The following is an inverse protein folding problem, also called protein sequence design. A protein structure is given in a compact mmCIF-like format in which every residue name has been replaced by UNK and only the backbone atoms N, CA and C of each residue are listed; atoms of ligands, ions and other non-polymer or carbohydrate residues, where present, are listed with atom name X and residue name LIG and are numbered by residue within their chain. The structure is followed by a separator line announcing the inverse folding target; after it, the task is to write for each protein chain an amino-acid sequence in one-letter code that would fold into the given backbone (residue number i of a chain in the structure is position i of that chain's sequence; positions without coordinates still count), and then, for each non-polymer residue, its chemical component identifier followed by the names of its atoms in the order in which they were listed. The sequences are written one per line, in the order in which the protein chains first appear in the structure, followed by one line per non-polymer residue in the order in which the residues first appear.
data_IF_251218255231
#
_entry.id   IF_251218255231
#
_cell.length_a   1.000
_cell.length_b   1.000
_cell.length_c   1.000
_cell.angle_alpha   90.00
_cell.angle_beta   90.00
_cell.angle_gamma   90.00
#
_symmetry.space_group_name_H-M   'P 1'
#
loop_
_entity.id
_entity.type
_entity.pdbx_description
1 polymer ?
#
# COMPACT_ATOMS: atom_id res chain seq x y z
N UNK A 1 -13.10 3.31 9.70
CA UNK A 1 -12.26 3.45 8.29
C UNK A 1 -12.65 1.90 8.44
N UNK A 2 -13.35 1.09 7.06
CA UNK A 2 -13.35 -0.05 7.31
C UNK A 2 -11.99 -1.25 7.36
N UNK A 3 -12.49 -2.46 7.48
CA UNK A 3 -11.32 -3.17 8.00
C UNK A 3 -10.62 -3.76 7.35
N UNK A 4 -10.88 -4.00 5.82
CA UNK A 4 -10.56 -4.13 4.48
C UNK A 4 -9.01 -3.42 4.43
N UNK A 5 -9.96 -1.73 4.07
CA UNK A 5 -9.25 -0.79 3.95
C UNK A 5 -7.39 -0.44 4.90
N UNK A 6 -7.91 -0.85 6.40
CA UNK A 6 -7.48 -0.82 7.32
C UNK A 6 -6.16 -1.85 7.02
N UNK A 7 -6.54 -3.57 6.62
CA UNK A 7 -5.86 -4.24 6.49
C UNK A 7 -5.03 -3.97 5.18
N UNK A 8 -5.22 -3.08 4.28
CA UNK A 8 -4.67 -2.66 3.12
C UNK A 8 -3.27 -2.00 3.60
N UNK A 9 -3.61 -0.66 4.41
CA UNK A 9 -2.78 0.15 4.69
C UNK A 9 -1.44 -0.51 5.38
N UNK A 10 -2.18 -1.36 6.24
CA UNK A 10 -0.95 -2.13 6.97
C UNK A 10 -0.40 -2.70 6.33
N UNK A 11 -0.75 -3.54 5.30
CA UNK A 11 -0.07 -4.46 4.21
C UNK A 11 1.14 -3.14 3.49
N UNK A 12 0.60 -1.86 3.54
CA UNK A 12 1.66 -0.97 2.93
C UNK A 12 2.57 -0.31 3.54
N UNK A 13 1.72 0.04 4.31
CA UNK A 13 2.84 0.67 5.56
C UNK A 13 3.59 -0.33 6.64
N UNK A 14 3.80 -0.81 6.40
CA UNK A 14 4.02 -2.17 7.84
C UNK A 14 2.96 -2.04 9.25
N UNK A 15 3.39 -2.98 10.21
CA UNK A 15 2.41 -3.59 11.21
C UNK A 15 2.05 -2.89 12.69
N UNK A 16 3.40 -2.08 12.18
CA UNK A 16 3.30 -1.52 13.64
C UNK A 16 2.98 0.24 13.38
N UNK A 17 2.94 0.68 12.63
CA UNK A 17 2.16 1.77 11.98
C UNK A 17 0.77 2.22 12.75
N UNK A 18 0.92 3.63 13.81
CA UNK A 18 -0.29 3.43 14.30
C UNK A 18 -1.50 3.54 13.61
N UNK A 19 -2.99 3.20 14.26
CA UNK A 19 -3.93 2.74 13.42
C UNK A 19 -4.49 4.07 13.72
N UNK A 20 -4.38 4.42 15.12
CA UNK A 20 -5.19 5.98 15.47
C UNK A 20 -4.99 6.83 14.49
N UNK A 21 -3.83 7.37 14.03
CA UNK A 21 -3.46 8.03 13.04
C UNK A 21 -3.70 7.96 11.84
N UNK A 22 -3.83 6.52 11.43
CA UNK A 22 -4.49 6.28 10.08
C UNK A 22 -6.02 6.40 10.19
N UNK A 23 -6.67 6.04 11.10
CA UNK A 23 -8.08 6.62 11.08
C UNK A 23 -8.61 7.99 11.04
N UNK A 24 -8.05 8.63 11.60
CA UNK A 24 -7.36 10.57 11.57
C UNK A 24 -7.60 10.78 9.94
N UNK A 25 -6.54 10.44 9.79
CA UNK A 25 -6.01 10.68 8.04
C UNK A 25 -6.72 10.53 7.19
N UNK A 26 -7.46 8.94 7.31
CA UNK A 26 -8.35 8.37 6.37
C UNK A 26 -9.72 9.55 6.38
N UNK A 27 -10.06 9.90 7.21
CA UNK A 27 -11.32 10.80 7.79
C UNK A 27 -11.26 11.96 7.34
N UNK A 28 -9.64 12.77 6.77
CA UNK A 28 -9.57 13.56 5.95
C UNK A 28 -9.35 13.61 4.84
N UNK A 29 -8.50 12.85 4.34
CA UNK A 29 -8.43 12.48 2.95
C UNK A 29 -9.36 11.51 1.88
N UNK A 30 -10.19 10.76 3.13
CA UNK A 30 -11.21 10.27 2.47
C UNK A 30 -10.69 9.01 1.51
N UNK A 31 -9.30 8.29 1.31
CA UNK A 31 -9.02 7.63 -0.20
C UNK A 31 -7.67 6.88 0.74
N UNK A 32 -7.86 5.67 1.23
CA UNK A 32 -6.96 4.82 1.68
C UNK A 32 -5.36 4.92 0.53
N UNK A 33 -5.28 5.14 -0.65
CA UNK A 33 -4.28 5.23 -1.38
C UNK A 33 -3.44 6.47 -0.96
N UNK A 34 -4.64 7.70 -0.86
CA UNK A 34 -4.39 9.07 -0.35
C UNK A 34 -3.31 8.82 0.95
N UNK A 35 -3.98 8.21 2.08
CA UNK A 35 -3.24 7.94 3.27
C UNK A 35 -1.37 7.56 3.46
N UNK A 36 -2.16 6.54 2.23
CA UNK A 36 -0.69 5.63 2.31
C UNK A 36 0.38 6.25 1.94
N UNK A 37 -0.22 7.06 0.68
CA UNK A 37 1.61 8.18 0.04
C UNK A 37 1.55 9.19 0.97
N UNK A 38 0.62 9.91 1.49
CA UNK A 38 1.01 10.96 2.75
C UNK A 38 2.10 10.15 3.52
N UNK A 39 1.51 8.99 4.54
CA UNK A 39 2.72 8.56 5.62
C UNK A 39 4.07 8.32 5.09
N UNK A 40 3.76 7.21 3.41
CA UNK A 40 5.59 7.16 2.69
C UNK A 40 6.18 8.36 2.42
N UNK A 41 5.76 9.64 2.25
CA UNK A 41 6.30 10.52 1.57
C UNK A 41 6.90 11.39 3.29
N UNK A 42 5.95 11.56 4.00
CA UNK A 42 6.51 11.88 5.25
C UNK A 42 7.73 11.06 5.57
N UNK A 43 7.48 9.94 5.79
CA UNK A 43 8.96 8.86 5.93
C UNK A 43 9.92 9.37 5.08
N UNK A 44 9.97 9.53 3.75
CA UNK A 44 11.05 10.00 2.89
C UNK A 44 11.42 11.11 3.27
N UNK A 45 10.68 12.18 4.02
CA UNK A 45 10.86 13.76 4.00
C UNK A 45 11.89 14.00 5.31
N UNK A 46 11.26 12.81 6.29
CA UNK A 46 12.40 12.38 7.74
C UNK A 46 13.61 11.85 7.33
N UNK A 47 13.57 10.98 6.58
CA UNK A 47 14.51 10.23 6.03
C UNK A 47 16.13 11.45 5.15
N UNK A 48 15.02 12.57 4.15
CA UNK A 48 15.36 13.32 4.05
C UNK A 48 16.60 14.11 4.94
N UNK A 49 15.70 14.40 5.76
CA UNK A 49 16.15 15.36 7.06
C UNK A 49 17.42 15.04 7.47
N UNK A 50 17.41 13.52 7.40
CA UNK A 50 18.96 12.86 8.16
C UNK A 50 20.38 12.36 7.41
N UNK A 51 21.40 12.74 7.89
CA UNK A 51 22.55 11.68 7.04
C UNK A 51 22.22 10.66 6.55
N UNK A 52 22.05 10.46 5.35
CA UNK A 52 22.22 9.45 4.53
C UNK A 52 23.20 8.54 4.97
N UNK A 53 24.43 9.01 5.20
CA UNK A 53 25.11 8.24 5.56
C UNK A 53 26.47 8.56 7.02
N UNK A 54 26.32 7.95 7.74
CA UNK A 54 26.72 8.52 9.21
C UNK A 54 27.96 7.31 8.96
N UNK A 55 29.43 7.94 9.65
CA UNK A 55 30.42 7.07 9.85
C UNK A 55 30.59 7.36 10.89
N UNK A 56 30.72 6.64 12.02
CA UNK A 56 31.36 6.82 13.56
C UNK A 56 32.36 6.02 13.89
N UNK A 57 34.03 7.15 14.14
CA UNK A 57 35.13 6.18 14.12
C UNK A 57 35.27 4.77 15.10
N UNK A 58 35.67 3.42 13.88
CA UNK A 58 36.00 2.76 14.66
C UNK A 58 34.85 1.26 14.90
N UNK A 59 33.57 2.16 14.79
CA UNK A 59 32.56 0.85 15.72
C UNK A 59 31.25 0.31 14.73
N UNK A 60 30.51 1.78 13.81
CA UNK A 60 28.95 1.28 12.64
C UNK A 60 29.38 2.81 12.15
N UNK A 61 29.27 1.93 10.46
CA UNK A 61 28.43 2.63 9.50
C UNK A 61 26.87 2.60 9.71
N UNK A 62 26.31 3.63 9.05
CA UNK A 62 24.92 3.44 9.14
C UNK A 62 24.77 4.03 7.44
N UNK A 63 24.42 3.19 6.64
CA UNK A 63 23.95 3.57 5.37
C UNK A 63 22.20 3.28 4.95
N UNK A 64 21.94 4.44 4.71
CA UNK A 64 20.32 4.87 4.26
C UNK A 64 19.82 4.84 3.21
N UNK A 65 21.07 5.01 2.43
CA UNK A 65 20.86 4.96 0.72
C UNK A 65 19.60 4.44 0.25
N UNK A 66 19.80 2.91 0.43
CA UNK A 66 19.02 2.02 -0.01
C UNK A 66 17.22 1.90 0.46
N UNK A 67 17.86 2.30 1.85
CA UNK A 67 15.74 2.59 2.30
C UNK A 67 15.24 3.88 1.60
N UNK A 68 16.02 4.93 1.34
CA UNK A 68 15.78 5.87 0.54
C UNK A 68 15.22 5.69 -0.76
N UNK A 69 15.85 4.84 -1.62
CA UNK A 69 15.34 3.97 -3.01
C UNK A 69 14.21 3.18 -2.91
N UNK A 70 14.31 2.45 -1.50
CA UNK A 70 13.32 1.73 -1.51
C UNK A 70 11.59 2.60 -1.28
N UNK A 71 11.92 3.41 -0.24
CA UNK A 71 11.01 4.13 -0.03
C UNK A 71 10.22 4.79 -1.41
N UNK A 72 10.87 5.46 -2.05
CA UNK A 72 10.84 5.77 -3.40
C UNK A 72 9.85 4.96 -4.50
N UNK A 73 10.89 3.64 -4.60
CA UNK A 73 10.03 2.56 -5.40
C UNK A 73 8.61 2.25 -5.02
N UNK A 74 8.50 1.88 -3.85
CA UNK A 74 7.16 2.20 -2.81
C UNK A 74 6.09 2.97 -2.89
N UNK A 75 6.92 4.34 -3.18
CA UNK A 75 5.46 5.26 -3.46
C UNK A 75 5.52 5.39 -5.29
N UNK A 76 6.09 5.00 -6.00
CA UNK A 76 6.00 5.17 -7.58
C UNK A 76 4.99 3.76 -7.76
N UNK A 77 5.28 2.35 -7.07
CA UNK A 77 4.24 1.15 -7.38
C UNK A 77 3.08 1.07 -6.54
N UNK A 78 2.79 2.44 -5.60
CA UNK A 78 1.91 2.84 -4.82
C UNK A 78 0.46 3.24 -5.91
N UNK A 79 0.49 4.06 -7.01
CA UNK A 79 -0.16 4.56 -8.25
C UNK A 79 -0.30 3.29 -8.78
N UNK A 80 -0.21 1.97 -9.34
CA UNK A 80 -0.81 0.73 -9.54
C UNK A 80 -1.35 0.37 -8.75
N UNK A 81 -1.62 0.21 -7.50
CA UNK A 81 -2.18 -0.35 -6.68
C UNK A 81 -3.76 0.23 -6.49
N UNK A 82 -4.68 -0.68 -6.76
CA UNK A 82 -5.91 -0.11 -6.42
C UNK A 82 -6.21 -0.46 -5.03
N UNK A 83 -6.73 0.36 -4.38
CA UNK A 83 -7.59 0.46 -3.22
C UNK A 83 -8.78 -0.22 -2.49
N UNK A 84 -8.97 -0.61 -1.66
CA UNK A 84 -10.49 -1.62 -1.64
C UNK A 84 -11.77 -0.59 -1.36
N UNK A 85 -11.14 0.76 -0.82
CA UNK A 85 -12.34 1.72 -0.93
C UNK A 85 -12.36 2.75 -2.39
N UNK A 86 -11.31 1.90 -3.30
CA UNK A 86 -12.18 2.31 -4.71
C UNK A 86 -12.43 1.38 -5.88
N UNK A 87 -12.31 0.08 -5.23
CA UNK A 87 -13.26 -0.65 -5.83
C UNK A 87 -14.68 -0.73 -5.72
N UNK A 88 -15.07 -0.28 -4.44
CA UNK A 88 -16.78 0.46 -3.94
C UNK A 88 -17.27 0.89 -4.86
N UNK A 89 -16.66 1.95 -5.54
CA UNK A 89 -17.18 2.90 -6.57
C UNK A 89 -17.44 2.63 -7.65
N UNK A 90 -16.74 1.12 -8.27
CA UNK A 90 -16.59 0.26 -9.15
C UNK A 90 -17.48 -0.56 -9.92
N UNK A 91 -18.14 -1.17 -8.31
CA UNK A 91 -18.61 -2.50 -8.67
C UNK A 91 -20.18 -2.14 -9.42
N UNK A 92 -20.10 -1.81 -10.75
CA UNK A 92 -20.92 -2.89 -11.52
C UNK A 92 -20.82 -4.09 -11.60
N UNK A 93 -21.51 -4.92 -10.50
CA UNK A 93 -21.30 -6.13 -10.85
C UNK A 93 -20.21 -7.10 -11.79
N UNK A 94 -19.17 -7.62 -11.55
CA UNK A 94 -18.62 -8.70 -12.50
C UNK A 94 -19.93 -10.13 -12.13
N UNK A 95 -20.77 -9.69 -13.03
CA UNK A 95 -21.71 -10.94 -13.52
C UNK A 95 -20.27 -12.24 -13.87
N UNK A 96 -20.13 -13.15 -12.55
CA UNK A 96 -19.27 -14.33 -13.09
C UNK A 96 -20.48 -15.23 -13.38
N UNK A 97 -20.61 -15.66 -15.15
CA UNK A 97 -21.44 -15.52 -15.49
C UNK A 97 -20.86 -17.78 -15.82
N UNK A 98 -21.77 -18.14 -14.90
CA UNK A 98 -21.23 -19.80 -14.81
C UNK A 98 -22.12 -20.02 -16.14
N UNK A 99 -21.21 -21.29 -16.78
CA UNK A 99 -21.86 -21.80 -17.66
C UNK A 99 -22.22 -23.41 -18.00
N UNK A 100 -23.22 -24.14 -17.43
CA UNK A 100 -23.23 -25.21 -17.55
C UNK A 100 -22.54 -26.01 -18.41
N UNK A 101 -21.90 -26.93 -18.24
CA UNK A 101 -21.16 -27.85 -19.13
C UNK A 101 -21.60 -28.95 -19.88
N UNK A 102 -22.28 -28.95 -20.82
CA UNK A 102 -23.00 -30.43 -21.24
C UNK A 102 -22.39 -30.95 -21.79
N UNK A 103 -22.54 -32.54 -21.34
CA UNK A 103 -22.16 -33.87 -21.46
C UNK A 103 -22.21 -34.00 -23.02
N UNK A 104 -21.37 -34.04 -24.09
CA UNK A 104 -20.74 -34.65 -25.46
C UNK A 104 -21.55 -35.83 -25.18
N UNK A 105 -22.84 -36.33 -26.21
CA UNK A 105 -22.93 -37.75 -26.68
C UNK A 105 -22.69 -38.22 -27.80
N UNK A 106 -21.80 -39.33 -27.45
CA UNK A 106 -20.91 -39.92 -28.88
C UNK A 106 -22.21 -40.66 -29.51
N UNK A 107 -22.07 -40.43 -30.82
CA UNK A 107 -23.00 -40.76 -31.68
C UNK A 107 -22.60 -42.25 -31.74
N UNK A 108 -23.27 -43.29 -32.01
CA UNK A 108 -22.58 -44.63 -32.63
C UNK A 108 -22.71 -44.86 -34.00
#
# INVERSE_FOLDING_TARGET
MDVAVRAWLLAQLGPTTDTSDLDARYARLTSARAVANEVLAERRAKLLADPLRMTVDGVVTIDQSNNLAGLERQIAALVDLVAPDELAEGEASIDLVTAPLLRARRGR
#
